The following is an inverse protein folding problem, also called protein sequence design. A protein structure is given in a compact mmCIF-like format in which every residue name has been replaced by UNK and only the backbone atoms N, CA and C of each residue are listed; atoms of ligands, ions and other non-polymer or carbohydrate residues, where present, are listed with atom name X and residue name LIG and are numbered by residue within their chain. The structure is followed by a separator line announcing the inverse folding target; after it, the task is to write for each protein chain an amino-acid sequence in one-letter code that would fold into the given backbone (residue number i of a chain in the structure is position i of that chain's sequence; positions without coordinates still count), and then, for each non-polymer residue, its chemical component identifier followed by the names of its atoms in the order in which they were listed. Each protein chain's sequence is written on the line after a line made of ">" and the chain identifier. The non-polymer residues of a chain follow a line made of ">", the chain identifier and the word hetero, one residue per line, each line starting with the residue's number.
data_IF_633939920056
#
_entry.id   IF_633939920056
#
_cell.length_a   1.000
_cell.length_b   1.000
_cell.length_c   1.000
_cell.angle_alpha   90.00
_cell.angle_beta   90.00
_cell.angle_gamma   90.00
#
_symmetry.space_group_name_H-M   'P 1'
#
loop_
_entity.id
_entity.type
_entity.pdbx_description
1 polymer ?
#
# COMPACT_ATOMS: atom_id res chain seq x y z
N UNK A 1 15.61 5.68 44.26
CA UNK A 1 14.96 6.85 43.87
C UNK A 1 14.53 5.89 42.54
N UNK A 2 13.33 5.70 42.70
CA UNK A 2 12.46 4.91 41.58
C UNK A 2 12.15 5.69 40.46
N UNK A 3 12.62 5.68 39.49
CA UNK A 3 12.58 6.37 37.67
C UNK A 3 11.20 6.16 37.33
N UNK A 4 10.17 6.72 37.46
CA UNK A 4 8.82 6.64 37.12
C UNK A 4 8.87 6.77 35.30
N UNK A 5 9.31 5.89 34.61
CA UNK A 5 9.38 6.16 33.03
C UNK A 5 7.50 6.77 32.64
N UNK A 6 7.30 8.33 32.72
CA UNK A 6 6.41 8.43 32.24
C UNK A 6 6.10 8.08 30.68
N UNK A 7 5.65 6.94 30.43
CA UNK A 7 4.99 6.51 28.92
C UNK A 7 4.30 7.80 28.26
N UNK A 8 5.25 7.51 27.34
CA UNK A 8 4.91 9.33 26.56
C UNK A 8 3.67 9.17 25.84
N UNK A 9 2.46 9.39 26.29
CA UNK A 9 1.23 9.06 25.84
C UNK A 9 1.12 10.00 24.31
N UNK A 10 1.26 9.57 23.49
CA UNK A 10 1.48 9.87 21.92
C UNK A 10 0.55 8.72 21.50
N UNK A 11 0.69 8.64 19.76
CA UNK A 11 -0.04 7.54 19.11
C UNK A 11 0.83 6.72 18.98
N UNK A 12 0.16 5.21 19.74
CA UNK A 12 1.41 4.17 19.29
C UNK A 12 2.01 4.15 18.00
N UNK A 13 3.43 4.31 18.34
CA UNK A 13 4.21 3.59 17.00
C UNK A 13 3.53 2.38 16.09
N UNK A 14 2.57 2.65 14.92
CA UNK A 14 2.16 1.48 14.57
C UNK A 14 3.59 1.06 14.14
N UNK A 15 4.02 -0.02 13.89
CA UNK A 15 5.12 -0.55 13.78
C UNK A 15 5.19 -1.08 12.05
N UNK A 16 3.99 -0.73 11.32
CA UNK A 16 4.02 -0.73 9.78
C UNK A 16 3.56 0.11 9.49
N UNK A 17 3.92 1.63 9.96
CA UNK A 17 3.66 2.91 9.05
C UNK A 17 3.46 3.13 7.54
N UNK A 18 2.23 3.43 6.82
CA UNK A 18 2.62 3.81 5.11
C UNK A 18 2.91 4.98 4.44
N UNK A 19 4.24 5.03 5.57
CA UNK A 19 5.14 5.79 4.72
C UNK A 19 6.12 6.23 3.72
N UNK A 20 5.80 5.23 3.03
CA UNK A 20 5.94 5.12 1.64
C UNK A 20 5.36 5.81 -0.04
N UNK A 21 5.63 6.97 -0.40
CA UNK A 21 4.73 7.77 -1.15
C UNK A 21 5.20 7.35 -2.86
N UNK A 22 4.82 7.00 -3.57
CA UNK A 22 5.09 6.28 -4.68
C UNK A 22 4.07 7.12 -5.80
N UNK A 23 4.93 8.13 -6.25
CA UNK A 23 4.45 8.74 -7.45
C UNK A 23 4.37 8.40 -8.43
N UNK A 24 3.05 7.59 -9.72
CA UNK A 24 3.74 6.91 -10.88
C UNK A 24 2.89 7.74 -11.74
N UNK A 25 3.76 8.20 -12.89
CA UNK A 25 3.34 9.00 -13.88
C UNK A 25 2.62 7.63 -14.90
N UNK A 26 1.50 7.91 -15.43
CA UNK A 26 0.66 7.29 -15.92
C UNK A 26 0.28 7.53 -17.35
N UNK A 27 0.29 6.99 -18.14
CA UNK A 27 -0.89 7.66 -19.77
C UNK A 27 -1.91 7.82 -19.20
N UNK A 28 -2.85 8.50 -19.84
CA UNK A 28 -4.31 8.74 -19.62
C UNK A 28 -4.99 7.37 -20.08
N UNK A 29 -4.58 6.19 -21.11
CA UNK A 29 -5.03 5.11 -21.43
C UNK A 29 -5.46 4.47 -19.87
N UNK A 30 -3.54 3.96 -19.53
CA UNK A 30 -3.71 3.55 -18.81
C UNK A 30 -4.09 3.22 -17.62
N UNK A 31 -4.26 5.43 -16.98
CA UNK A 31 -4.93 5.71 -16.23
C UNK A 31 -6.84 5.15 -15.87
N UNK A 32 -6.84 5.21 -17.28
CA UNK A 32 -8.84 4.69 -17.70
C UNK A 32 -8.82 3.43 -17.53
N UNK A 33 -7.56 2.89 -17.84
CA UNK A 33 -8.05 1.07 -17.83
C UNK A 33 -8.01 0.83 -16.20
N UNK A 34 -7.23 1.25 -15.48
CA UNK A 34 -6.96 1.60 -14.14
C UNK A 34 -7.89 2.03 -12.90
N UNK A 35 -8.76 2.71 -13.63
CA UNK A 35 -9.87 3.14 -13.17
C UNK A 35 -11.59 2.35 -13.54
N UNK A 36 -11.63 1.97 -14.72
CA UNK A 36 -12.38 1.01 -14.81
C UNK A 36 -12.02 -0.04 -14.72
N UNK A 37 -11.32 -1.16 -14.02
CA UNK A 37 -10.97 -1.62 -13.55
C UNK A 37 -11.37 -1.86 -11.86
N UNK A 38 -10.81 -0.69 -11.23
CA UNK A 38 -11.13 0.03 -10.26
C UNK A 38 -12.93 -0.06 -9.53
N UNK A 39 -13.09 0.64 -10.59
CA UNK A 39 -14.80 0.60 -10.69
C UNK A 39 -15.77 -0.70 -10.51
N UNK A 40 -14.99 -1.57 -11.63
CA UNK A 40 -15.91 -2.87 -11.84
C UNK A 40 -15.63 -3.49 -10.82
N UNK A 41 -14.70 -3.47 -9.84
CA UNK A 41 -14.44 -4.19 -9.01
C UNK A 41 -14.39 -3.90 -7.59
N UNK A 42 -15.13 -2.25 -7.13
CA UNK A 42 -15.53 -1.54 -6.41
C UNK A 42 -14.04 -1.52 -5.41
N UNK A 43 -13.19 -1.52 -6.11
CA UNK A 43 -11.53 -0.99 -5.39
C UNK A 43 -11.67 0.14 -5.79
N UNK A 44 -10.23 1.08 -4.98
CA UNK A 44 -9.36 1.96 -5.29
C UNK A 44 -8.46 1.79 -6.48
N UNK A 45 -7.40 2.81 -7.20
CA UNK A 45 -6.88 2.45 -7.80
C UNK A 45 -5.87 2.08 -7.38
N UNK A 46 -5.75 2.51 -6.07
CA UNK A 46 -4.11 2.33 -4.72
C UNK A 46 -4.31 0.53 -4.89
N UNK A 47 -5.48 0.21 -4.33
CA UNK A 47 -5.71 -1.16 -4.00
C UNK A 47 -5.67 -1.97 -5.08
N UNK A 48 -5.70 -1.73 -6.49
CA UNK A 48 -5.60 -2.48 -7.52
C UNK A 48 -3.50 -2.41 -7.74
N UNK A 49 -3.63 -1.43 -7.37
CA UNK A 49 -2.10 -1.18 -7.81
C UNK A 49 -1.08 -2.39 -6.70
N UNK A 50 -1.66 -1.79 -5.06
CA UNK A 50 -0.92 -2.75 -4.43
C UNK A 50 -1.34 -4.44 -4.57
N UNK A 51 -2.57 -4.71 -5.18
CA UNK A 51 -2.82 -6.09 -5.75
C UNK A 51 -1.77 -6.57 -7.09
N UNK A 52 -1.37 -5.86 -7.26
CA UNK A 52 -0.77 -5.73 -8.81
C UNK A 52 0.93 -6.24 -8.20
N UNK A 53 0.94 -5.59 -7.38
CA UNK A 53 2.50 -6.13 -6.77
C UNK A 53 2.54 -7.20 -5.78
N UNK A 54 1.55 -7.68 -5.47
CA UNK A 54 1.28 -8.68 -4.79
C UNK A 54 1.45 -10.00 -5.70
N UNK A 55 0.83 -9.88 -6.63
CA UNK A 55 0.54 -10.82 -7.77
C UNK A 55 1.96 -10.68 -8.41
N UNK A 56 2.55 -9.86 -8.88
CA UNK A 56 3.89 -9.98 -9.45
C UNK A 56 4.70 -10.60 -8.52
N UNK A 57 4.93 -10.78 -7.04
CA UNK A 57 5.69 -11.36 -6.48
C UNK A 57 4.63 -12.65 -6.36
N UNK A 58 4.63 -12.86 -6.34
CA UNK A 58 3.75 -14.24 -6.00
C UNK A 58 3.63 -15.29 -7.15
N UNK A 59 3.96 -14.89 -8.45
CA UNK A 59 4.00 -15.37 -9.60
C UNK A 59 5.83 -15.34 -9.88
N UNK A 60 6.62 -15.15 -9.11
CA UNK A 60 8.18 -14.95 -8.99
C UNK A 60 8.03 -16.26 -8.21
N UNK A 61 7.58 -15.83 -6.63
CA UNK A 61 8.13 -17.50 -5.77
C UNK A 61 7.11 -18.78 -6.38
N UNK A 62 6.22 -19.00 -7.30
CA UNK A 62 5.93 -20.40 -8.09
C UNK A 62 6.35 -20.81 -9.09
N UNK A 63 7.71 -19.69 -9.54
CA UNK A 63 8.45 -20.10 -10.30
C UNK A 63 10.16 -20.40 -10.09
N UNK A 64 10.09 -20.93 -8.52
CA UNK A 64 11.78 -21.75 -8.28
C UNK A 64 10.99 -23.04 -7.53
#
# INVERSE_FOLDING_TARGET
>A
MEVYEVARTGRPKSDNPKNSLIGLKLTEDEATKLREYASKHGMTITEVLQRGIDLQYKMEESSE
#
